data_IF_071798498267
#
_entry.id   IF_071798498267
#
_cell.length_a   1.000
_cell.length_b   1.000
_cell.length_c   1.000
_cell.angle_alpha   90.00
_cell.angle_beta   90.00
_cell.angle_gamma   90.00
#
_symmetry.space_group_name_H-M   'P 1'
#
loop_
_entity.id
_entity.type
_entity.pdbx_description
1 polymer ?
#
# COMPACT_ATOMS: atom_id res chain seq x y z
N UNK A 1 -10.08 47.61 30.82
CA UNK A 1 -9.02 48.79 29.75
C UNK A 1 -7.72 47.79 29.58
N UNK A 2 -7.07 46.46 29.51
CA UNK A 2 -5.98 45.81 29.73
C UNK A 2 -5.77 45.27 28.51
N UNK A 3 -6.39 44.96 27.79
CA UNK A 3 -6.24 44.36 26.23
C UNK A 3 -5.79 45.19 25.18
N UNK A 4 -6.30 46.48 25.20
CA UNK A 4 -5.94 47.11 24.14
C UNK A 4 -4.46 47.65 24.24
N UNK A 5 -3.81 47.92 25.44
CA UNK A 5 -2.24 48.62 25.29
C UNK A 5 -1.42 46.76 24.95
N UNK A 6 -1.97 45.50 25.00
CA UNK A 6 -0.90 44.53 24.47
C UNK A 6 -1.39 44.32 22.93
N UNK A 7 -2.43 44.90 22.19
CA UNK A 7 -2.51 44.69 20.76
C UNK A 7 -1.84 45.63 20.27
N UNK A 8 -1.89 46.95 20.75
CA UNK A 8 -0.77 48.02 20.38
C UNK A 8 0.61 47.33 20.56
N UNK A 9 1.24 46.85 21.56
CA UNK A 9 2.67 45.99 21.42
C UNK A 9 2.86 45.02 20.74
N UNK A 10 1.67 44.44 20.42
CA UNK A 10 2.07 43.38 19.28
C UNK A 10 1.79 44.29 17.85
N UNK A 11 1.35 45.23 17.75
CA UNK A 11 1.39 45.92 16.38
C UNK A 11 2.19 46.34 16.48
N UNK A 12 3.08 46.71 17.17
CA UNK A 12 4.55 47.89 16.96
C UNK A 12 5.52 46.77 16.49
N UNK A 13 5.77 45.55 16.88
CA UNK A 13 6.33 44.60 16.35
C UNK A 13 6.76 44.14 15.58
N UNK A 14 4.77 43.92 14.57
CA UNK A 14 4.95 44.17 13.54
C UNK A 14 5.46 44.99 12.34
N UNK A 15 4.98 46.30 12.55
CA UNK A 15 5.89 47.53 12.11
C UNK A 15 6.41 47.78 12.16
N UNK A 16 7.56 47.65 13.15
CA UNK A 16 8.59 47.60 13.02
C UNK A 16 9.44 46.51 12.16
N UNK A 17 9.06 45.20 12.12
CA UNK A 17 9.85 44.60 10.99
C UNK A 17 9.30 44.68 9.52
N UNK A 18 8.45 46.06 9.07
CA UNK A 18 8.37 46.50 8.24
C UNK A 18 8.32 47.30 7.59
N UNK A 19 8.86 48.30 8.75
CA UNK A 19 9.67 50.19 8.34
C UNK A 19 10.73 49.95 8.14
N UNK A 20 12.09 48.95 8.38
CA UNK A 20 13.21 48.60 7.75
C UNK A 20 13.22 47.92 6.16
N UNK A 21 11.82 48.00 5.62
CA UNK A 21 11.70 47.55 3.90
C UNK A 21 11.70 48.33 2.76
N UNK A 22 11.35 49.69 3.92
CA UNK A 22 10.83 51.02 2.67
C UNK A 22 12.24 51.60 2.99
N UNK A 23 13.08 51.71 3.74
CA UNK A 23 14.52 52.85 3.56
C UNK A 23 15.54 52.15 3.40
N UNK A 24 16.50 52.56 2.34
CA UNK A 24 17.58 52.00 2.18
C UNK A 24 17.99 50.57 1.54
N UNK A 25 18.09 50.47 0.67
CA UNK A 25 19.26 49.42 0.16
C UNK A 25 20.38 49.02 0.62
N UNK A 26 19.85 47.67 1.75
CA UNK A 26 20.62 46.42 2.22
C UNK A 26 20.11 45.55 2.19
N UNK A 27 18.91 45.50 2.43
CA UNK A 27 18.00 44.01 2.78
C UNK A 27 17.44 43.47 1.19
N UNK A 28 18.39 43.07 -0.06
CA UNK A 28 18.19 41.91 -1.07
C UNK A 28 18.41 40.78 -1.39
N UNK A 29 19.99 40.34 -1.07
CA UNK A 29 20.22 39.21 -0.91
C UNK A 29 19.92 38.59 0.13
N UNK A 30 19.16 38.95 1.37
CA UNK A 30 18.41 37.66 2.23
C UNK A 30 17.77 37.25 2.04
N UNK A 31 17.19 38.46 1.46
CA UNK A 31 15.37 37.98 1.01
C UNK A 31 15.05 36.83 -0.17
N UNK A 32 16.22 36.95 -1.17
CA UNK A 32 16.40 36.36 -2.37
C UNK A 32 16.64 34.94 -1.88
N UNK A 33 17.65 35.20 -1.40
CA UNK A 33 18.11 33.91 -0.48
C UNK A 33 17.21 32.96 -0.01
N UNK A 34 16.16 33.53 1.25
CA UNK A 34 15.16 33.30 1.32
C UNK A 34 14.18 32.46 0.79
N UNK A 35 13.68 33.45 -0.48
CA UNK A 35 12.45 32.92 -1.28
C UNK A 35 13.59 31.65 -2.63
N UNK A 36 14.56 31.76 -2.57
CA UNK A 36 15.05 30.66 -3.29
C UNK A 36 14.89 29.35 -2.81
N UNK A 37 15.36 29.15 -0.92
CA UNK A 37 15.51 28.44 -0.38
C UNK A 37 14.43 27.60 -0.45
N UNK A 38 12.88 29.00 -0.02
CA UNK A 38 11.40 28.21 -0.06
C UNK A 38 10.90 27.74 -1.45
N UNK A 39 11.05 28.60 -2.45
CA UNK A 39 11.02 27.88 -4.07
C UNK A 39 11.43 26.26 -3.92
N UNK A 40 12.86 25.93 -3.73
CA UNK A 40 13.40 24.86 -3.60
C UNK A 40 12.87 24.02 -2.79
N UNK A 41 12.21 24.08 -1.47
CA UNK A 41 11.72 23.65 -0.56
C UNK A 41 10.45 22.72 -0.80
N UNK A 42 10.03 24.02 -1.57
CA UNK A 42 8.02 23.80 -2.14
C UNK A 42 8.23 22.93 -3.17
N UNK A 43 9.35 23.08 -3.82
CA UNK A 43 9.76 22.10 -5.37
C UNK A 43 9.94 20.95 -4.82
N UNK A 44 11.20 21.15 -3.81
CA UNK A 44 11.30 19.19 -3.23
C UNK A 44 9.97 18.61 -2.62
N UNK A 45 8.98 19.24 -2.22
CA UNK A 45 7.63 18.62 -1.22
C UNK A 45 6.72 18.42 -2.63
N UNK A 46 6.64 18.95 -3.97
CA UNK A 46 5.50 18.68 -4.48
C UNK A 46 6.37 17.92 -5.54
N UNK A 47 7.55 17.48 -5.76
CA UNK A 47 7.93 16.68 -6.37
C UNK A 47 7.91 14.58 -5.02
N UNK A 48 7.54 15.09 -3.88
CA UNK A 48 7.24 14.31 -3.12
C UNK A 48 5.74 13.81 -3.08
N UNK A 49 5.13 14.77 -3.35
CA UNK A 49 3.35 14.36 -3.14
C UNK A 49 3.42 14.00 -4.65
N UNK A 50 4.24 14.22 -6.25
CA UNK A 50 3.82 13.74 -7.16
C UNK A 50 3.96 12.26 -7.08
N UNK A 51 5.57 11.69 -6.46
CA UNK A 51 5.83 10.52 -6.12
C UNK A 51 4.35 9.36 -5.14
N UNK A 52 3.64 10.05 -4.63
CA UNK A 52 2.88 9.32 -4.25
C UNK A 52 1.40 9.83 -5.08
N UNK A 53 0.98 10.72 -5.37
CA UNK A 53 0.33 10.90 -6.47
C UNK A 53 0.17 9.94 -8.03
N UNK A 54 1.20 9.71 -8.18
CA UNK A 54 1.31 9.41 -9.59
C UNK A 54 1.08 7.42 -9.37
N UNK A 55 1.05 6.75 -8.56
CA UNK A 55 0.19 5.91 -8.35
C UNK A 55 -0.96 5.62 -8.05
N UNK A 56 -1.56 6.70 -7.92
CA UNK A 56 -2.91 6.72 -7.82
C UNK A 56 -3.92 6.71 -9.12
N UNK A 57 -3.22 6.48 -9.61
CA UNK A 57 -3.65 6.75 -11.52
C UNK A 57 -4.01 5.32 -12.20
N UNK A 58 -3.07 4.23 -11.08
CA UNK A 58 -3.54 3.13 -11.79
C UNK A 58 -4.94 2.18 -11.98
N UNK A 59 -5.09 1.54 -12.97
CA UNK A 59 -6.73 0.83 -13.15
C UNK A 59 -6.67 0.08 -12.15
N UNK A 60 -5.62 -0.34 -11.37
CA UNK A 60 -5.84 -1.83 -10.53
C UNK A 60 -4.79 -1.87 -9.09
N UNK A 61 -5.40 -2.47 -8.54
CA UNK A 61 -4.83 -2.37 -7.12
C UNK A 61 -3.25 -3.37 -6.82
N UNK A 62 -3.70 -3.95 -7.93
CA UNK A 62 -1.76 -4.83 -7.62
C UNK A 62 -0.85 -3.94 -8.39
N UNK A 63 -1.31 -3.24 -9.58
CA UNK A 63 -0.69 -2.16 -10.24
C UNK A 63 -0.03 -0.69 -9.13
N UNK A 64 -1.24 0.15 -8.52
CA UNK A 64 -0.72 0.47 -7.47
C UNK A 64 -0.06 0.58 -6.31
N UNK A 65 -0.18 -1.03 -5.90
CA UNK A 65 0.71 -1.42 -4.98
C UNK A 65 2.18 -1.76 -5.16
N UNK A 66 2.30 -2.08 -6.63
CA UNK A 66 3.45 -2.16 -7.18
C UNK A 66 4.36 -0.61 -7.24
N UNK A 67 3.71 0.53 -7.94
CA UNK A 67 4.32 1.22 -8.10
C UNK A 67 4.59 1.98 -6.71
N UNK A 68 3.85 2.04 -5.76
CA UNK A 68 4.22 2.46 -4.24
C UNK A 68 5.02 1.84 -3.89
N UNK A 69 5.81 0.54 -3.88
CA UNK A 69 6.80 -0.45 -3.37
C UNK A 69 8.26 -0.03 -4.01
N UNK A 70 8.13 0.26 -5.72
CA UNK A 70 9.06 0.57 -6.25
C UNK A 70 9.56 2.58 -6.05
N UNK A 71 8.49 3.65 -5.63
CA UNK A 71 8.72 4.97 -5.50
C UNK A 71 8.80 4.79 -3.94
N UNK A 72 8.46 4.33 -2.59
CA UNK A 72 9.18 4.23 -1.54
C UNK A 72 10.50 4.39 -1.01
N UNK A 73 11.76 4.14 -1.70
CA UNK A 73 13.07 4.37 -1.30
C UNK A 73 13.39 5.74 -1.71
N UNK A 74 12.85 6.37 -2.64
CA UNK A 74 13.27 7.52 -3.36
C UNK A 74 12.17 8.64 -2.35
N UNK A 75 11.43 8.27 -1.88
CA UNK A 75 10.23 9.13 -0.41
C UNK A 75 10.41 8.91 0.42
N UNK A 76 11.52 7.95 1.26
CA UNK A 76 12.21 8.06 2.31
C UNK A 76 13.51 8.46 2.09
N UNK A 77 13.73 9.01 1.15
CA UNK A 77 15.35 9.55 1.09
C UNK A 77 15.03 10.92 1.21
N UNK A 78 13.90 11.56 0.56
CA UNK A 78 13.67 12.67 0.65
C UNK A 78 13.29 13.16 2.00
N UNK A 79 12.09 12.37 2.10
CA UNK A 79 12.14 12.55 4.40
C UNK A 79 13.21 12.88 5.08
N UNK A 80 14.68 11.88 4.72
CA UNK A 80 15.53 11.98 5.81
C UNK A 80 16.35 12.76 5.67
N UNK A 81 16.66 13.83 4.10
CA UNK A 81 17.04 15.05 4.01
C UNK A 81 16.47 15.80 4.85
N UNK A 82 14.67 15.99 4.46
CA UNK A 82 14.15 17.13 5.58
C UNK A 82 14.47 16.56 6.68
N UNK A 83 14.56 16.28 7.63
CA UNK A 83 15.10 15.47 8.76
C UNK A 83 16.34 16.29 9.00
N UNK A 84 17.41 15.42 8.46
CA UNK A 84 18.38 15.84 8.68
C UNK A 84 19.32 17.79 8.36
N UNK A 85 18.49 18.07 7.59
CA UNK A 85 18.26 19.97 7.50
C UNK A 85 17.72 20.09 8.49
N UNK A 86 16.70 20.13 8.92
CA UNK A 86 15.69 20.48 10.32
C UNK A 86 16.55 20.64 11.41
N UNK A 87 17.20 19.46 11.71
CA UNK A 87 18.25 19.10 13.29
C UNK A 87 19.36 19.91 12.87
N UNK A 88 20.02 19.99 11.84
CA UNK A 88 21.04 20.74 11.45
C UNK A 88 20.49 22.24 11.91
N UNK A 89 19.32 22.73 11.55
CA UNK A 89 18.84 24.12 11.53
C UNK A 89 18.61 24.22 13.14
N UNK A 90 17.99 23.44 14.05
CA UNK A 90 17.81 23.43 15.42
C UNK A 90 18.88 23.53 16.01
N UNK A 91 20.12 22.63 15.60
CA UNK A 91 21.04 22.25 16.35
C UNK A 91 22.40 23.88 16.45
N UNK A 92 22.06 24.64 14.91
CA UNK A 92 22.28 25.71 14.97
C UNK A 92 21.47 26.82 15.66
N UNK A 93 20.62 26.62 15.17
CA UNK A 93 19.80 27.84 16.61
C UNK A 93 20.03 27.80 17.84
N UNK A 94 19.91 26.53 18.12
CA UNK A 94 20.27 26.39 19.90
C UNK A 94 21.80 27.02 20.41
N UNK A 95 22.81 26.56 19.15
CA UNK A 95 24.28 27.51 19.32
C UNK A 95 24.40 28.83 19.31
N UNK A 96 23.40 29.47 18.22
CA UNK A 96 23.12 31.06 18.20
C UNK A 96 22.84 31.84 19.52
N UNK A 97 21.64 30.52 19.97
CA UNK A 97 21.06 31.53 21.22
C UNK A 97 21.52 31.11 22.99
N UNK A 98 22.95 29.76 22.88
CA UNK A 98 24.09 29.68 23.68
C UNK A 98 25.05 30.44 23.88
N UNK A 99 25.31 31.40 22.39
CA UNK A 99 26.41 32.35 22.35
C UNK A 99 26.20 33.14 22.74
N UNK A 100 27.11 33.88 23.83
CA UNK A 100 27.26 34.82 24.84
C UNK A 100 27.05 36.30 24.69
N UNK A 101 26.97 36.59 23.15
CA UNK A 101 26.90 37.69 22.46
C UNK A 101 25.10 39.00 23.13
N UNK A 102 24.39 37.67 23.18
CA UNK A 102 22.83 38.58 24.04
C UNK A 102 22.65 37.49 25.29
N UNK A 103 23.56 37.64 26.68
CA UNK A 103 22.99 37.93 27.45
C UNK A 103 22.41 38.82 28.33
N UNK A 104 21.96 39.83 27.63
CA UNK A 104 20.75 41.11 27.76
C UNK A 104 19.54 40.69 27.61
N UNK A 105 19.21 39.93 26.73
CA UNK A 105 17.69 39.11 26.50
C UNK A 105 17.17 38.61 27.89
N UNK A 106 18.29 37.71 28.04
CA UNK A 106 18.05 36.47 28.80
C UNK A 106 17.16 36.87 30.29
N UNK A 107 17.56 38.11 30.67
CA UNK A 107 17.54 38.78 32.09
C UNK A 107 16.18 39.27 32.16
N UNK A 108 15.41 39.53 31.65
CA UNK A 108 13.90 39.77 31.13
C UNK A 108 12.84 38.81 31.37
N UNK A 109 13.19 37.79 31.39
CA UNK A 109 12.18 37.00 31.70
C UNK A 109 12.57 35.76 32.67
N UNK A 110 12.97 35.89 33.56
CA UNK A 110 13.30 35.81 35.04
C UNK A 110 12.47 36.18 36.01
N UNK A 111 11.56 35.89 36.14
CA UNK A 111 10.32 36.52 37.42
C UNK A 111 10.76 35.52 38.80
N UNK A 112 11.48 36.31 39.31
CA UNK A 112 11.79 35.79 41.00
C UNK A 112 10.48 36.01 42.26
N UNK A 113 10.01 34.53 41.85
CA UNK A 113 8.85 34.49 42.99
C UNK A 113 8.82 33.00 43.08
N UNK A 114 9.44 32.37 43.84
CA UNK A 114 9.27 31.17 44.38
C UNK A 114 10.27 30.21 44.75
N UNK A 115 10.78 30.92 46.02
CA UNK A 115 11.83 30.14 47.07
C UNK A 115 11.09 29.09 47.51
N UNK A 116 11.53 27.74 47.55
CA UNK A 116 11.37 27.20 48.85
C UNK A 116 12.52 25.64 48.70
N UNK A 117 13.40 25.57 49.23
CA UNK A 117 14.35 24.54 49.69
C UNK A 117 13.70 23.24 49.92
N UNK A 118 13.65 22.37 49.10
CA UNK A 118 13.46 21.09 50.05
C UNK A 118 14.55 20.33 49.49
N UNK A 119 15.17 19.19 49.75
CA UNK A 119 15.93 18.40 49.53
C UNK A 119 15.47 16.52 49.93
N UNK A 120 14.21 16.50 48.40
CA UNK A 120 13.95 15.18 47.95
C UNK A 120 12.60 15.22 46.87
N UNK A 121 12.81 14.76 45.83
CA UNK A 121 11.55 14.75 44.76
C UNK A 121 12.11 13.85 43.63
N UNK A 122 12.25 12.59 43.91
CA UNK A 122 12.31 11.27 42.74
C UNK A 122 10.77 11.78 42.68
N UNK A 123 10.33 12.29 41.32
CA UNK A 123 9.15 11.69 40.65
C UNK A 123 8.82 12.61 39.58
N UNK A 124 9.02 12.83 38.40
CA UNK A 124 8.16 13.43 37.34
C UNK A 124 9.00 12.45 35.98
N UNK A 125 9.00 10.82 35.65
CA UNK A 125 9.43 10.48 34.72
C UNK A 125 8.97 9.18 34.34
N UNK A 126 7.58 9.19 34.72
CA UNK A 126 6.98 8.11 34.57
C UNK A 126 6.00 8.11 33.65
N UNK A 127 5.55 9.32 33.17
CA UNK A 127 4.47 9.69 32.30
C UNK A 127 4.87 9.40 30.96
N UNK A 128 5.75 10.09 30.42
CA UNK A 128 6.33 9.89 29.08
C UNK A 128 6.81 8.16 28.67
N UNK A 129 7.32 8.10 29.82
CA UNK A 129 7.58 6.42 29.74
C UNK A 129 6.22 4.93 29.37
N UNK A 130 5.56 5.50 30.53
CA UNK A 130 4.07 4.64 30.35
C UNK A 130 3.86 4.40 29.29
N UNK A 131 3.61 5.98 28.26
CA UNK A 131 3.03 6.33 27.04
C UNK A 131 4.02 5.79 26.15
N UNK A 132 4.70 5.90 26.31
CA UNK A 132 6.01 5.05 25.22
C UNK A 132 5.79 3.78 25.25
N UNK A 133 5.89 3.08 26.51
CA UNK A 133 5.44 1.55 26.57
C UNK A 133 4.66 1.16 26.05
N UNK A 134 2.96 2.02 25.85
CA UNK A 134 1.80 1.56 24.90
C UNK A 134 1.87 1.39 23.98
N UNK A 135 2.52 2.29 23.17
CA UNK A 135 2.51 2.61 22.20
C UNK A 135 3.57 1.02 21.06
N UNK A 136 4.48 0.74 22.30
CA UNK A 136 5.33 -0.38 21.78
C UNK A 136 4.58 -1.71 21.95
N UNK A 137 3.87 -1.52 22.50
CA UNK A 137 3.34 -2.65 23.22
C UNK A 137 2.07 -2.77 22.25
N UNK A 138 1.53 -1.88 21.50
CA UNK A 138 0.42 -1.48 20.38
C UNK A 138 1.24 -2.42 19.30
N UNK A 139 2.17 -1.77 19.17
CA UNK A 139 2.68 -2.07 17.83
C UNK A 139 3.23 -3.70 17.74
N UNK A 140 3.71 -3.85 18.64
CA UNK A 140 4.06 -5.30 18.67
C UNK A 140 2.62 -6.42 18.73
N UNK A 141 1.54 -5.83 19.13
CA UNK A 141 0.66 -6.90 18.90
C UNK A 141 0.39 -6.71 17.69
N UNK A 142 -0.14 -5.64 17.00
CA UNK A 142 0.02 -5.68 15.67
C UNK A 142 0.25 -5.81 14.63
N UNK A 143 2.44 -5.86 15.14
CA UNK A 143 3.15 -7.08 14.26
C UNK A 143 2.54 -8.66 14.50
N UNK A 144 2.24 -9.23 15.39
CA UNK A 144 1.62 -10.55 15.39
C UNK A 144 0.27 -10.65 14.89
N UNK A 145 -0.62 -9.75 14.77
CA UNK A 145 -1.67 -10.01 14.30
C UNK A 145 -1.82 -9.77 12.32
N UNK A 146 -0.66 -8.90 11.86
CA UNK A 146 -0.11 -8.74 10.84
C UNK A 146 0.02 -10.39 10.42
N UNK A 147 1.10 -10.95 11.24
CA UNK A 147 1.69 -12.18 10.98
C UNK A 147 0.75 -13.39 10.74
N UNK A 148 -0.20 -13.31 11.68
CA UNK A 148 -1.34 -14.12 11.69
C UNK A 148 -2.30 -13.62 10.93
N UNK A 149 -2.41 -12.79 10.00
CA UNK A 149 -3.52 -12.54 8.77
C UNK A 149 -2.35 -13.10 7.61
N UNK A 150 -1.19 -13.20 7.57
CA UNK A 150 -0.54 -13.45 6.20
C UNK A 150 -0.22 -15.00 6.72
N UNK A 151 -0.04 -15.76 7.78
CA UNK A 151 -0.50 -17.48 7.66
C UNK A 151 -1.88 -17.67 7.74
N UNK A 152 -2.51 -17.02 7.46
CA UNK A 152 -4.15 -17.60 7.68
C UNK A 152 -4.36 -17.03 5.96
N UNK A 153 -3.45 -15.98 4.77
CA UNK A 153 -4.06 -16.08 3.83
C UNK A 153 -3.19 -16.99 2.95
N UNK A 154 -2.04 -17.47 3.45
CA UNK A 154 -1.48 -19.15 3.12
C UNK A 154 -1.81 -19.92 3.17
N UNK A 155 -2.20 -20.33 4.14
CA UNK A 155 -3.37 -21.49 4.44
C UNK A 155 -4.43 -21.38 3.65
N UNK A 156 -5.33 -20.33 3.71
CA UNK A 156 -6.47 -20.17 1.96
C UNK A 156 -6.10 -20.40 1.15
N UNK A 157 -4.68 -20.21 0.45
CA UNK A 157 -4.23 -19.98 -1.04
C UNK A 157 -3.94 -21.40 -0.94
N UNK A 158 -3.51 -22.35 -0.13
CA UNK A 158 -3.32 -23.72 -0.44
C UNK A 158 -4.83 -24.77 -0.44
N UNK A 159 -5.28 -24.34 0.39
CA UNK A 159 -6.93 -24.53 0.16
C UNK A 159 -7.30 -24.85 -0.84
N UNK A 160 -7.22 -23.16 -1.67
CA UNK A 160 -7.68 -23.05 -2.88
C UNK A 160 -7.33 -23.72 -4.00
N UNK A 161 -5.67 -23.91 -4.05
CA UNK A 161 -4.72 -24.66 -4.81
C UNK A 161 -5.10 -26.26 -4.82
N UNK A 162 -5.34 -26.83 -3.88
CA UNK A 162 -6.16 -28.34 -3.37
C UNK A 162 -7.44 -28.30 -3.90
N UNK A 163 -8.51 -27.32 -3.87
CA UNK A 163 -9.73 -27.40 -4.66
C UNK A 163 -9.18 -27.71 -6.00
N UNK A 164 -8.48 -26.39 -6.56
CA UNK A 164 -7.82 -26.91 -8.07
C UNK A 164 -7.65 -28.08 -8.57
N UNK A 165 -6.42 -28.43 -7.62
CA UNK A 165 -6.16 -30.00 -8.68
C UNK A 165 -7.30 -31.31 -8.31
N UNK A 166 -8.33 -31.08 -7.58
CA UNK A 166 -9.31 -31.85 -7.09
C UNK A 166 -9.98 -31.91 -8.27
N UNK A 167 -10.86 -30.64 -8.63
CA UNK A 167 -11.63 -30.11 -9.56
C UNK A 167 -11.13 -30.33 -11.29
N UNK A 168 -9.62 -30.60 -11.40
CA UNK A 168 -8.65 -30.58 -12.66
C UNK A 168 -8.60 -32.10 -12.50
N UNK A 169 -8.88 -33.03 -11.20
CA UNK A 169 -8.70 -34.83 -11.36
C UNK A 169 -9.88 -35.34 -11.75
N UNK A 170 -10.86 -34.38 -11.27
CA UNK A 170 -12.75 -34.78 -11.89
C UNK A 170 -12.76 -34.37 -13.49
N UNK A 171 -12.41 -33.66 -13.27
CA UNK A 171 -12.45 -33.30 -15.31
C UNK A 171 -11.58 -33.76 -16.42
N UNK A 172 -10.13 -34.28 -15.73
CA UNK A 172 -9.76 -35.55 -16.43
C UNK A 172 -10.52 -37.09 -16.45
N UNK A 173 -11.10 -36.98 -15.20
CA UNK A 173 -11.89 -38.48 -15.08
C UNK A 173 -13.18 -38.53 -16.07
N UNK A 174 -13.60 -37.06 -16.13
CA UNK A 174 -15.12 -36.87 -17.14
C UNK A 174 -14.43 -36.93 -18.68
N UNK A 175 -13.43 -36.97 -19.13
CA UNK A 175 -12.89 -36.86 -20.06
C UNK A 175 -12.93 -37.84 -21.00
N UNK A 176 -11.77 -38.96 -19.61
CA UNK A 176 -11.78 -40.16 -20.05
C UNK A 176 -12.84 -40.97 -20.51
N UNK A 177 -13.91 -41.35 -19.58
CA UNK A 177 -15.11 -41.54 -19.52
C UNK A 177 -16.09 -41.26 -21.00
N UNK A 178 -15.96 -39.52 -21.41
CA UNK A 178 -16.79 -39.04 -22.40
C UNK A 178 -15.91 -39.92 -23.79
N UNK A 179 -14.56 -39.94 -23.65
CA UNK A 179 -13.65 -40.91 -24.57
C UNK A 179 -14.22 -42.39 -24.74
N UNK A 180 -14.26 -42.69 -23.76
CA UNK A 180 -14.78 -44.18 -23.41
C UNK A 180 -15.91 -44.73 -23.93
N UNK A 181 -17.05 -43.65 -23.98
CA UNK A 181 -18.38 -43.63 -24.28
C UNK A 181 -18.34 -43.50 -25.86
N UNK A 182 -17.78 -42.50 -26.14
CA UNK A 182 -17.40 -42.10 -27.71
C UNK A 182 -17.05 -43.57 -28.36
N UNK A 183 -16.03 -44.30 -28.25
CA UNK A 183 -15.79 -45.10 -28.88
C UNK A 183 -16.33 -46.03 -28.52
N UNK A 184 -17.43 -46.85 -27.45
CA UNK A 184 -18.44 -47.44 -27.55
C UNK A 184 -19.50 -47.11 -28.23
N UNK A 185 -19.83 -46.22 -28.77
CA UNK A 185 -20.80 -45.54 -29.33
C UNK A 185 -20.34 -45.86 -30.55
N UNK A 186 -19.51 -45.11 -30.97
CA UNK A 186 -18.93 -45.26 -32.61
C UNK A 186 -18.93 -46.82 -33.16
N UNK A 187 -18.13 -47.74 -32.19
CA UNK A 187 -18.01 -49.18 -32.00
C UNK A 187 -19.74 -49.84 -32.48
N UNK A 188 -20.87 -49.42 -31.38
CA UNK A 188 -22.33 -49.75 -31.45
C UNK A 188 -22.76 -49.51 -32.40
N UNK A 189 -22.37 -48.17 -33.51
CA UNK A 189 -22.94 -48.00 -34.70
C UNK A 189 -22.12 -48.45 -35.78
N UNK A 190 -21.18 -48.85 -35.80
CA UNK A 190 -20.71 -49.61 -36.58
C UNK A 190 -21.03 -51.14 -36.73
N UNK A 191 -21.15 -51.57 -35.27
CA UNK A 191 -21.92 -52.92 -34.99
C UNK A 191 -23.21 -52.57 -35.83
N UNK A 192 -23.78 -51.76 -35.74
CA UNK A 192 -25.04 -51.88 -35.93
C UNK A 192 -25.76 -51.39 -38.01
N UNK A 193 -24.16 -51.28 -38.45
CA UNK A 193 -24.23 -50.98 -39.89
C UNK A 193 -23.77 -52.67 -40.55
N UNK A 194 -22.96 -53.29 -39.35
CA UNK A 194 -22.45 -54.64 -39.76
C UNK A 194 -23.62 -55.63 -39.76
N UNK A 195 -24.92 -55.25 -38.57
CA UNK A 195 -25.63 -56.10 -38.14
C UNK A 195 -26.99 -55.57 -39.50
N UNK A 196 -26.80 -54.06 -39.77
CA UNK A 196 -28.19 -54.21 -41.13
C UNK A 196 -27.87 -54.92 -42.00
N UNK A 197 -27.28 -55.83 -42.64
CA UNK A 197 -26.50 -56.50 -43.82
C UNK A 197 -26.75 -58.03 -43.32
N UNK A 198 -27.40 -58.34 -42.50
CA UNK A 198 -27.77 -60.12 -41.96
C UNK A 198 -29.25 -59.63 -41.73
N UNK A 199 -30.06 -60.42 -42.67
CA UNK A 199 -31.39 -61.14 -42.21
C UNK A 199 -32.04 -60.53 -43.39
N UNK A 200 -32.32 -61.11 -44.44
CA UNK A 200 -32.72 -62.61 -44.27
C UNK A 200 -33.10 -63.20 -46.07
N UNK A 201 -31.37 -63.84 -46.50
CA UNK A 201 -31.29 -64.35 -47.43
C UNK A 201 -32.46 -65.71 -47.51
N UNK A 202 -32.70 -66.10 -46.65
CA UNK A 202 -34.18 -67.79 -46.44
C UNK A 202 -35.58 -66.66 -47.30
N UNK A 203 -35.84 -65.68 -47.02
CA UNK A 203 -37.25 -65.39 -47.49
C UNK A 203 -37.44 -64.98 -49.30
N UNK A 204 -35.88 -64.25 -49.57
CA UNK A 204 -35.93 -64.21 -51.09
C UNK A 204 -36.48 -65.91 -52.32
N UNK A 205 -35.39 -66.84 -51.42
CA UNK A 205 -35.71 -67.84 -52.41
C UNK A 205 -36.95 -68.67 -52.14
N UNK A 206 -37.96 -68.39 -51.48
CA UNK A 206 -38.93 -68.82 -51.32
C UNK A 206 -40.26 -68.61 -52.34
N UNK A 207 -39.93 -67.35 -52.84
CA UNK A 207 -40.47 -65.95 -53.56
C UNK A 207 -40.38 -66.38 -55.32
N UNK A 208 -38.91 -66.85 -55.43
CA UNK A 208 -38.76 -67.26 -56.97
C UNK A 208 -38.58 -68.78 -57.68
N UNK A 209 -38.63 -69.47 -56.81
CA UNK A 209 -38.16 -71.05 -56.78
C UNK A 209 -39.54 -71.49 -56.96
N UNK A 210 -40.69 -71.70 -56.56
CA UNK A 210 -41.86 -72.07 -57.43
C UNK A 210 -42.16 -72.44 -59.03
N UNK A 211 -41.20 -73.50 -59.34
CA UNK A 211 -40.93 -73.56 -60.68
C UNK A 211 -40.81 -75.08 -61.05
N UNK A 212 -42.69 -75.22 -61.49
CA UNK A 212 -43.35 -76.33 -62.09
C UNK A 212 -42.11 -77.64 -62.19
N UNK A 213 -41.79 -78.44 -61.69
CA UNK A 213 -41.32 -80.01 -62.59
C UNK A 213 -42.32 -80.21 -63.81
N UNK A 214 -41.78 -80.81 -64.80
CA UNK A 214 -42.42 -81.80 -65.66
C UNK A 214 -42.76 -82.92 -65.21
N UNK A 215 -43.55 -83.75 -64.64
CA UNK A 215 -43.77 -85.27 -64.81
C UNK A 215 -43.88 -85.46 -65.85
N UNK A 216 -42.66 -86.68 -66.37
CA UNK A 216 -42.60 -87.35 -67.45
C UNK A 216 -44.29 -88.64 -67.12
N UNK A 217 -44.42 -89.08 -68.16
CA UNK A 217 -45.36 -90.33 -68.38
C UNK A 217 -46.59 -90.40 -69.12
#
# INVERSE_FOLDING_TARGET
MVGEEEEKRRWWWFESHHHKTTTTTTSSKHSQWLHSTLAELDSKTNAMLSLIEEGGNADSFAQRAETYYKKRPELIAFVHDFYRAHRSLAHRFHHLKSSPIDHSLSELLDDPHSEIDDPDEEEAVEDASSTSKKLEQERLKLIQENDALKRQLLEKDEEKREVIRQLSLTVETLKDENLSLKRRLLRSLSLKKLRGFQLDYTFLGKLFYNGNAPSSW
#
